data_IF_350739842920
#
_entry.id   IF_350739842920
#
_cell.length_a   1.000
_cell.length_b   1.000
_cell.length_c   1.000
_cell.angle_alpha   90.00
_cell.angle_beta   90.00
_cell.angle_gamma   90.00
#
_symmetry.space_group_name_H-M   'P 1'
#
loop_
_entity.id
_entity.type
_entity.pdbx_description
1 polymer ?
#
# COMPACT_ATOMS: atom_id res chain seq x y z
N UNK A 1 15.14 26.29 -22.70
CA UNK A 1 13.46 26.53 -22.75
C UNK A 1 12.90 27.29 -21.87
N UNK A 2 13.30 26.69 -20.48
CA UNK A 2 12.92 27.60 -19.34
C UNK A 2 12.93 28.88 -19.08
N UNK A 3 13.98 29.55 -19.95
CA UNK A 3 13.80 30.93 -19.98
C UNK A 3 12.83 31.60 -20.70
N UNK A 4 12.74 30.93 -21.72
CA UNK A 4 11.17 31.28 -22.79
C UNK A 4 9.82 31.20 -21.45
N UNK A 5 9.83 30.16 -20.93
CA UNK A 5 8.70 29.89 -20.26
C UNK A 5 8.68 30.74 -19.12
N UNK A 6 9.58 31.50 -18.91
CA UNK A 6 9.94 32.46 -17.10
C UNK A 6 9.28 33.48 -18.30
N UNK A 7 9.46 33.98 -18.86
CA UNK A 7 9.19 35.29 -19.55
C UNK A 7 7.66 35.22 -19.53
N UNK A 8 6.63 33.79 -19.99
CA UNK A 8 6.14 33.76 -20.42
C UNK A 8 4.42 33.86 -18.86
N UNK A 9 4.94 32.89 -18.25
CA UNK A 9 4.15 33.06 -16.80
C UNK A 9 4.79 34.26 -15.86
N UNK A 10 3.48 34.88 -15.62
CA UNK A 10 3.96 36.30 -14.81
C UNK A 10 4.38 35.72 -13.55
N UNK A 11 5.40 36.28 -12.30
CA UNK A 11 5.79 35.66 -11.11
C UNK A 11 5.84 34.48 -11.12
N UNK A 12 6.89 33.82 -12.00
CA UNK A 12 7.49 32.18 -12.25
C UNK A 12 8.69 32.90 -11.32
N UNK A 13 9.65 32.31 -11.07
CA UNK A 13 10.76 31.72 -10.66
C UNK A 13 11.50 31.24 -11.28
N UNK A 14 12.91 31.41 -11.62
CA UNK A 14 14.08 30.66 -12.11
C UNK A 14 15.32 30.69 -11.07
N UNK A 15 15.52 29.21 -10.89
CA UNK A 15 16.53 29.12 -9.86
C UNK A 15 17.72 28.22 -10.59
N UNK A 16 18.97 28.38 -10.41
CA UNK A 16 19.89 27.60 -10.77
C UNK A 16 20.31 26.49 -9.62
N UNK A 17 19.27 26.46 -8.62
CA UNK A 17 19.83 25.03 -7.50
C UNK A 17 18.40 25.10 -7.22
N UNK A 18 18.31 23.41 -6.97
CA UNK A 18 17.21 22.67 -6.03
C UNK A 18 16.51 24.05 -5.35
N UNK A 19 14.82 24.35 -5.42
CA UNK A 19 14.42 25.10 -4.76
C UNK A 19 14.34 24.54 -3.25
N UNK A 20 14.23 25.53 -2.17
CA UNK A 20 13.75 25.24 -0.40
C UNK A 20 13.19 24.64 -0.13
N UNK A 21 12.48 24.22 0.73
CA UNK A 21 11.12 23.28 0.72
C UNK A 21 10.01 24.92 1.05
N UNK A 22 10.37 25.92 1.54
CA UNK A 22 9.69 27.07 1.42
C UNK A 22 8.95 27.38 0.07
N UNK A 23 9.37 27.14 -1.17
CA UNK A 23 8.82 27.83 -2.26
C UNK A 23 7.78 27.24 -2.98
N UNK A 24 7.80 25.67 -2.32
CA UNK A 24 6.69 24.84 -3.19
C UNK A 24 5.41 24.93 -2.54
N UNK A 25 5.11 26.16 -1.84
CA UNK A 25 4.03 25.82 -1.28
C UNK A 25 2.54 26.73 -2.43
N UNK A 26 3.16 27.66 -3.48
CA UNK A 26 2.93 28.40 -4.22
C UNK A 26 3.24 27.92 -5.74
N UNK A 27 3.85 27.37 -6.26
CA UNK A 27 4.57 27.42 -7.47
C UNK A 27 4.50 25.86 -8.10
N UNK A 28 4.39 25.27 -8.93
CA UNK A 28 4.45 24.02 -9.87
C UNK A 28 6.33 24.10 -10.11
N UNK A 29 6.86 22.74 -9.57
CA UNK A 29 8.17 23.27 -9.88
C UNK A 29 8.53 22.22 -11.12
N UNK A 30 9.42 22.62 -11.84
CA UNK A 30 9.97 22.11 -13.00
C UNK A 30 11.44 22.12 -13.04
N UNK A 31 12.20 21.12 -13.20
CA UNK A 31 13.59 20.52 -13.68
C UNK A 31 13.59 19.94 -14.96
N UNK A 32 14.89 21.19 -15.37
CA UNK A 32 15.25 20.28 -17.20
C UNK A 32 16.72 19.42 -17.10
N UNK A 33 16.01 18.38 -17.33
CA UNK A 33 16.95 16.95 -16.97
C UNK A 33 18.39 17.70 -17.67
N UNK A 34 18.83 18.42 -19.02
CA UNK A 34 19.78 18.43 -19.17
C UNK A 34 20.69 19.93 -18.56
N UNK A 35 19.88 20.48 -17.36
CA UNK A 35 20.51 21.56 -16.37
C UNK A 35 19.85 21.36 -14.95
N UNK A 36 21.11 22.06 -14.20
CA UNK A 36 20.80 22.36 -12.91
C UNK A 36 19.20 23.09 -12.69
N UNK A 37 18.66 23.60 -13.45
CA UNK A 37 17.87 24.86 -13.33
C UNK A 37 16.32 24.29 -12.98
N UNK A 38 15.99 25.04 -12.52
CA UNK A 38 14.20 25.24 -12.09
C UNK A 38 13.62 26.10 -12.12
N UNK A 39 12.07 25.70 -12.85
CA UNK A 39 11.36 26.84 -13.03
C UNK A 39 10.12 26.22 -11.86
N UNK A 40 10.04 27.37 -11.30
CA UNK A 40 8.73 27.24 -10.72
C UNK A 40 7.62 28.56 -11.32
N UNK A 41 6.50 27.76 -11.75
CA UNK A 41 5.18 28.73 -12.16
C UNK A 41 4.17 28.35 -11.47
N UNK A 42 3.53 29.96 -10.91
CA UNK A 42 2.59 30.08 -9.31
C UNK A 42 1.14 29.28 -9.95
N UNK A 43 1.10 28.24 -8.84
CA UNK A 43 -0.44 27.10 -8.84
C UNK A 43 -1.33 27.71 -9.69
N UNK A 44 -1.93 29.16 -9.51
CA UNK A 44 -3.03 29.86 -9.92
C UNK A 44 -2.75 30.24 -11.73
N UNK A 45 -1.45 30.54 -11.91
CA UNK A 45 -0.98 30.94 -13.42
C UNK A 45 -1.21 29.78 -14.40
N UNK A 46 -1.40 28.40 -14.04
CA UNK A 46 -1.24 27.32 -15.11
C UNK A 46 -2.89 26.84 -15.41
N UNK A 47 -3.01 26.40 -16.37
CA UNK A 47 -3.88 25.44 -16.79
C UNK A 47 -4.01 24.07 -16.74
N UNK A 48 -5.03 23.15 -16.67
CA UNK A 48 -4.55 21.49 -16.37
C UNK A 48 -3.78 21.26 -17.73
N UNK A 49 -4.63 21.78 -18.59
CA UNK A 49 -3.62 21.18 -20.02
C UNK A 49 -2.56 21.60 -20.07
N UNK A 50 -1.89 22.64 -19.78
CA UNK A 50 0.02 23.38 -19.92
C UNK A 50 0.22 22.53 -18.93
N UNK A 51 -0.11 22.48 -17.97
CA UNK A 51 0.50 21.94 -16.44
C UNK A 51 0.29 20.72 -17.54
N UNK A 52 -0.45 19.07 -17.51
CA UNK A 52 -0.04 18.34 -18.63
C UNK A 52 1.33 18.40 -19.53
N UNK A 53 1.23 19.28 -20.40
CA UNK A 53 2.10 18.92 -21.37
C UNK A 53 3.42 19.86 -20.49
N UNK A 54 3.69 20.52 -19.99
CA UNK A 54 4.82 20.77 -18.96
C UNK A 54 5.53 19.65 -18.41
N UNK A 55 4.50 18.47 -17.65
CA UNK A 55 4.93 17.54 -16.84
C UNK A 55 5.22 16.51 -18.15
N UNK A 56 4.97 16.38 -18.96
CA UNK A 56 5.66 15.62 -20.23
C UNK A 56 6.61 15.74 -20.74
N UNK A 57 7.11 17.14 -20.84
CA UNK A 57 8.36 18.08 -21.08
C UNK A 57 9.71 18.16 -19.99
N UNK A 58 9.32 18.36 -18.90
CA UNK A 58 10.45 18.28 -17.67
C UNK A 58 10.10 17.61 -16.37
N UNK A 59 10.99 17.20 -15.71
CA UNK A 59 11.01 16.64 -14.40
C UNK A 59 10.24 17.40 -13.36
N UNK A 60 8.62 16.86 -13.13
CA UNK A 60 7.99 18.02 -12.20
C UNK A 60 8.50 17.20 -10.85
N UNK A 61 8.67 18.43 -9.78
CA UNK A 61 8.93 18.01 -8.53
C UNK A 61 7.81 18.40 -7.83
N UNK A 62 6.88 17.43 -7.21
CA UNK A 62 6.42 18.05 -5.96
C UNK A 62 6.07 17.58 -4.45
N UNK A 63 5.85 18.77 -4.23
CA UNK A 63 5.95 18.95 -2.62
C UNK A 63 4.70 19.43 -1.88
N UNK A 64 3.94 18.76 -0.66
CA UNK A 64 2.77 19.35 -0.12
C UNK A 64 3.52 20.64 0.40
N UNK A 65 2.40 21.62 0.37
CA UNK A 65 2.08 23.20 0.80
C UNK A 65 3.33 22.99 2.08
N UNK A 66 4.11 24.49 1.91
CA UNK A 66 5.01 24.67 2.70
C UNK A 66 4.48 25.97 3.85
N UNK A 67 4.03 25.86 4.24
CA UNK A 67 4.02 26.31 5.95
C UNK A 67 4.87 25.33 7.12
N UNK A 68 4.95 26.43 8.20
CA UNK A 68 5.57 25.21 9.59
C UNK A 68 3.99 24.38 9.89
N UNK A 69 3.69 23.34 9.08
CA UNK A 69 1.81 23.27 9.45
C UNK A 69 2.46 21.53 10.26
N UNK A 70 1.77 21.06 10.69
CA UNK A 70 1.99 19.42 11.32
C UNK A 70 2.44 18.74 10.35
N UNK A 71 1.60 18.81 8.95
CA UNK A 71 1.57 17.84 8.49
C UNK A 71 3.37 17.63 7.32
N UNK A 72 3.64 19.17 7.62
CA UNK A 72 5.47 19.47 7.25
C UNK A 72 5.88 18.39 8.32
N UNK A 73 6.14 18.72 9.27
CA UNK A 73 6.75 18.21 10.61
C UNK A 73 6.95 16.99 10.36
N UNK A 74 5.73 16.24 10.39
CA UNK A 74 5.54 15.07 10.02
C UNK A 74 6.00 13.96 8.62
N UNK A 75 6.04 14.69 7.58
CA UNK A 75 6.54 14.59 6.39
C UNK A 75 8.51 14.57 6.25
N UNK A 76 8.99 15.84 6.80
CA UNK A 76 10.05 15.69 7.09
C UNK A 76 10.66 14.39 7.91
N UNK A 77 10.07 14.10 9.15
CA UNK A 77 10.00 13.08 9.98
C UNK A 77 9.92 11.62 9.63
N UNK A 78 9.10 11.23 8.32
CA UNK A 78 8.95 9.93 7.71
C UNK A 78 9.90 10.19 6.80
N UNK A 79 10.47 11.31 5.70
CA UNK A 79 10.79 11.46 4.54
C UNK A 79 12.23 11.85 4.43
N UNK A 80 12.34 12.68 5.34
CA UNK A 80 13.62 13.23 4.89
C UNK A 80 14.48 13.66 6.20
N UNK A 81 14.65 12.41 7.72
CA UNK A 81 14.92 12.41 8.34
C UNK A 81 15.05 13.81 9.42
N UNK A 82 13.83 14.23 9.30
CA UNK A 82 13.38 15.40 10.17
C UNK A 82 13.21 14.90 11.99
N UNK A 83 12.83 15.98 12.84
CA UNK A 83 12.47 15.61 14.03
C UNK A 83 11.11 14.99 14.39
N UNK A 84 11.28 14.22 15.24
CA UNK A 84 9.86 13.59 16.00
C UNK A 84 8.88 15.20 16.22
N UNK A 85 7.69 15.42 15.85
CA UNK A 85 7.26 15.67 15.51
C UNK A 85 6.66 16.87 17.27
N UNK A 86 6.55 17.62 17.71
CA UNK A 86 6.63 18.27 19.06
C UNK A 86 5.03 18.16 19.80
N UNK A 87 4.64 17.94 18.61
CA UNK A 87 2.61 17.64 19.29
C UNK A 87 2.05 16.79 19.26
N UNK A 88 3.24 15.74 18.91
CA UNK A 88 2.58 14.36 18.83
C UNK A 88 3.32 13.19 20.12
N UNK A 89 4.82 13.75 20.78
CA UNK A 89 5.48 13.08 21.40
C UNK A 89 5.02 12.75 22.74
N UNK A 90 4.83 11.37 23.54
CA UNK A 90 4.01 10.40 24.01
C UNK A 90 2.70 9.87 23.41
N UNK A 91 2.38 10.04 21.91
CA UNK A 91 0.69 9.58 21.98
C UNK A 91 1.43 8.62 20.78
N UNK A 92 -0.09 7.61 20.88
CA UNK A 92 0.36 6.51 19.78
C UNK A 92 -0.55 7.11 18.56
N UNK A 93 -0.14 6.48 17.52
CA UNK A 93 -0.02 6.44 16.36
C UNK A 93 -0.30 4.87 15.22
N UNK A 94 -1.01 4.85 14.45
CA UNK A 94 -0.84 4.70 13.34
C UNK A 94 -0.93 4.65 12.06
N UNK A 95 0.35 4.02 11.61
CA UNK A 95 0.32 4.16 9.80
C UNK A 95 -0.55 3.63 9.07
N UNK A 96 -1.06 3.93 8.29
CA UNK A 96 -1.80 3.83 7.26
C UNK A 96 -1.64 4.09 5.51
N UNK A 97 -0.68 3.25 4.67
CA UNK A 97 -0.12 3.13 3.88
C UNK A 97 -1.38 3.37 2.55
N UNK A 98 -1.03 3.79 1.72
CA UNK A 98 -1.91 3.80 0.77
C UNK A 98 -0.92 3.76 -1.02
N UNK A 99 -1.86 3.03 -1.76
CA UNK A 99 -1.33 2.92 -3.14
C UNK A 99 -2.16 2.89 -4.18
N UNK A 100 -2.36 4.14 -5.06
CA UNK A 100 -3.22 4.38 -6.35
C UNK A 100 -3.04 3.88 -7.59
N UNK A 101 -3.83 2.89 -8.21
CA UNK A 101 -3.19 2.68 -9.54
C UNK A 101 -4.75 3.23 -10.42
N UNK A 102 -4.51 4.17 -11.53
CA UNK A 102 -5.35 4.43 -12.07
C UNK A 102 -4.87 5.12 -13.18
N UNK A 103 -6.24 6.18 -14.06
CA UNK A 103 -5.69 7.53 -14.82
C UNK A 103 -6.02 8.47 -13.96
N UNK A 104 -5.07 9.73 -14.77
CA UNK A 104 -5.28 10.85 -13.73
C UNK A 104 -6.23 11.08 -12.66
N UNK A 105 -5.75 11.56 -11.50
CA UNK A 105 -6.55 12.24 -10.31
C UNK A 105 -6.48 13.54 -9.84
N UNK A 106 -7.21 14.10 -9.67
CA UNK A 106 -7.06 15.64 -8.64
C UNK A 106 -6.44 15.43 -7.26
N UNK A 107 -5.78 15.34 -6.73
CA UNK A 107 -5.54 14.93 -5.20
C UNK A 107 -6.30 15.43 -3.98
N UNK A 108 -6.51 16.74 -4.20
CA UNK A 108 -7.62 17.69 -3.53
C UNK A 108 -9.04 16.46 -3.24
N UNK A 109 -9.52 16.19 -4.60
CA UNK A 109 -10.64 15.25 -4.38
C UNK A 109 -10.70 13.76 -3.61
N UNK A 110 -9.01 13.31 -3.99
CA UNK A 110 -9.03 11.74 -3.15
C UNK A 110 -8.85 12.11 -1.36
N UNK A 111 -8.05 13.59 -1.36
CA UNK A 111 -7.91 13.86 0.18
C UNK A 111 -9.10 14.39 0.96
N UNK A 112 -10.30 14.71 -0.28
CA UNK A 112 -11.98 14.93 0.42
C UNK A 112 -12.22 13.72 0.96
N UNK A 113 -12.18 13.02 -0.26
CA UNK A 113 -12.84 11.37 -0.03
C UNK A 113 -12.11 10.85 1.34
N UNK A 114 -10.92 11.08 1.42
CA UNK A 114 -10.04 10.19 2.50
C UNK A 114 -10.75 11.04 4.00
N UNK A 115 -10.29 12.65 3.87
CA UNK A 115 -11.27 12.88 5.02
C UNK A 115 -12.58 12.67 5.29
N UNK A 116 -13.25 12.18 3.83
CA UNK A 116 -14.70 12.00 4.64
C UNK A 116 -15.24 10.92 5.23
N UNK A 117 -13.94 9.76 5.54
CA UNK A 117 -14.14 8.60 5.58
C UNK A 117 -12.98 8.68 7.38
N UNK A 118 -11.96 9.38 7.32
CA UNK A 118 -11.31 9.32 9.15
C UNK A 118 -11.80 10.78 9.57
N UNK A 119 -11.86 10.35 11.07
CA UNK A 119 -12.37 11.55 11.69
C UNK A 119 -10.85 12.42 11.66
N UNK A 120 -10.65 13.83 12.60
CA UNK A 120 -10.47 14.75 12.71
C UNK A 120 -8.86 14.53 13.06
N UNK A 121 -8.60 13.25 13.73
CA UNK A 121 -7.65 12.97 14.16
C UNK A 121 -6.32 12.34 13.25
N UNK A 122 -6.84 12.29 11.90
CA UNK A 122 -5.95 11.99 11.05
C UNK A 122 -5.08 13.15 9.99
N UNK A 123 -3.96 12.77 9.58
CA UNK A 123 -3.50 13.55 8.64
C UNK A 123 -3.08 12.62 7.41
N UNK A 124 -3.22 13.32 5.85
CA UNK A 124 -3.02 12.51 5.06
C UNK A 124 -1.48 13.05 4.13
N UNK A 125 -0.42 12.09 3.99
CA UNK A 125 0.56 12.84 3.80
C UNK A 125 1.15 12.05 2.41
N UNK A 126 1.47 12.89 1.30
CA UNK A 126 1.58 12.21 -0.27
C UNK A 126 2.92 11.95 0.00
N UNK A 127 3.38 10.83 -0.87
CA UNK A 127 5.08 10.59 -1.15
C UNK A 127 5.14 10.71 -2.36
N UNK A 128 4.62 10.07 -3.38
CA UNK A 128 4.71 10.65 -4.44
C UNK A 128 3.75 10.72 -5.24
N UNK A 129 2.77 11.21 -6.52
CA UNK A 129 1.98 11.44 -6.99
C UNK A 129 0.51 9.99 -6.91
N UNK A 130 0.89 9.31 -6.58
CA UNK A 130 0.16 7.57 -6.41
C UNK A 130 0.13 6.74 -4.60
N UNK A 131 1.46 7.44 -3.87
CA UNK A 131 1.43 7.06 -2.41
C UNK A 131 1.55 7.56 -1.69
N UNK A 132 1.37 7.18 -0.71
CA UNK A 132 1.40 8.14 0.56
C UNK A 132 0.69 7.17 1.50
N UNK A 133 1.12 8.16 2.81
CA UNK A 133 0.16 7.24 4.35
C UNK A 133 -0.83 8.06 5.07
N UNK A 134 -1.37 7.72 5.47
CA UNK A 134 -2.24 8.32 6.61
C UNK A 134 -2.08 7.82 7.94
N UNK A 135 -1.98 9.16 8.51
CA UNK A 135 -1.03 9.45 10.23
C UNK A 135 -2.55 9.15 10.90
N UNK A 136 -2.97 8.13 11.57
CA UNK A 136 -3.47 8.22 12.65
C UNK A 136 -3.10 8.39 13.71
N UNK A 137 -3.63 9.79 14.45
CA UNK A 137 -3.25 10.07 15.94
C UNK A 137 -3.77 9.80 17.01
N UNK A 138 -3.54 8.73 18.03
CA UNK A 138 -4.26 8.55 18.99
C UNK A 138 -5.99 7.54 18.60
N UNK A 139 -5.23 6.42 18.34
CA UNK A 139 -6.23 5.72 17.50
C UNK A 139 -7.38 4.79 18.53
N UNK A 140 -8.32 5.07 18.02
CA UNK A 140 -9.39 4.80 18.87
C UNK A 140 -11.02 3.39 18.36
N UNK A 141 -10.20 2.71 17.91
CA UNK A 141 -10.51 1.76 17.08
C UNK A 141 -11.40 1.98 15.81
N UNK A 142 -11.35 3.25 16.02
CA UNK A 142 -12.23 3.45 14.52
C UNK A 142 -11.97 3.09 13.16
N UNK A 143 -10.70 3.13 12.52
CA UNK A 143 -10.27 3.03 11.75
C UNK A 143 -9.63 1.29 11.63
N UNK A 144 -10.72 0.38 10.84
CA UNK A 144 -9.84 -0.83 10.81
C UNK A 144 -9.80 -0.96 9.46
N UNK A 145 -9.89 -2.40 9.29
CA UNK A 145 -9.74 -2.85 7.90
C UNK A 145 -11.21 -2.89 7.10
N UNK A 146 -12.53 -3.10 7.73
CA UNK A 146 -13.44 -3.27 6.78
C UNK A 146 -13.30 -2.04 6.61
N UNK A 147 -13.53 -0.45 7.32
CA UNK A 147 -13.56 0.76 6.84
C UNK A 147 -12.24 1.02 5.70
N UNK A 148 -11.73 0.52 5.76
CA UNK A 148 -10.29 0.22 4.28
C UNK A 148 -10.77 -0.26 3.40
N UNK A 149 -11.58 -1.28 3.31
CA UNK A 149 -12.53 -2.14 2.27
C UNK A 149 -13.27 -1.04 1.80
N UNK A 150 -14.65 -0.46 2.40
CA UNK A 150 -14.39 0.49 1.80
C UNK A 150 -14.58 1.69 1.70
N UNK A 151 -13.76 2.03 1.84
CA UNK A 151 -13.20 3.06 0.98
C UNK A 151 -12.38 2.72 -0.31
N UNK A 152 -11.40 2.05 -0.31
CA UNK A 152 -11.11 1.31 -1.45
C UNK A 152 -12.32 1.17 -2.62
N UNK A 153 -13.66 0.90 -2.03
CA UNK A 153 -14.70 0.24 -2.64
C UNK A 153 -15.47 1.96 -3.15
N UNK A 154 -15.24 2.53 -2.68
CA UNK A 154 -15.61 4.19 -3.05
C UNK A 154 -14.84 4.68 -4.04
N UNK A 155 -13.56 4.74 -3.91
CA UNK A 155 -12.67 5.35 -4.57
C UNK A 155 -12.48 4.52 -6.09
N UNK A 156 -12.31 3.41 -6.04
CA UNK A 156 -12.85 2.30 -7.38
C UNK A 156 -14.10 2.58 -7.97
N UNK A 157 -15.25 3.32 -7.22
CA UNK A 157 -16.58 3.12 -7.97
C UNK A 157 -16.62 4.57 -7.97
N UNK A 158 -16.28 5.74 -7.64
CA UNK A 158 -16.38 7.35 -7.52
C UNK A 158 -15.40 7.80 -8.32
N UNK A 159 -14.54 7.33 -8.50
CA UNK A 159 -12.57 8.01 -9.32
C UNK A 159 -12.28 7.36 -10.10
N UNK A 160 -13.03 5.70 -10.13
CA UNK A 160 -12.47 4.69 -10.81
C UNK A 160 -10.76 4.31 -10.71
N UNK A 161 -10.05 4.19 -9.48
CA UNK A 161 -9.01 3.98 -8.75
C UNK A 161 -9.07 2.77 -8.15
N UNK A 162 -8.13 1.97 -8.34
CA UNK A 162 -8.00 0.97 -8.01
C UNK A 162 -6.80 1.21 -6.43
N UNK A 163 -7.21 1.39 -5.66
CA UNK A 163 -6.70 2.08 -4.52
C UNK A 163 -6.34 0.84 -3.47
N UNK A 164 -4.91 0.85 -3.08
CA UNK A 164 -4.16 -0.49 -2.07
C UNK A 164 -3.98 0.41 -0.81
N UNK A 165 -4.20 -0.34 0.38
CA UNK A 165 -3.72 0.19 2.03
C UNK A 165 -3.18 -1.12 2.60
N UNK A 166 -2.49 -1.06 3.20
CA UNK A 166 -1.55 -1.19 4.42
C UNK A 166 -2.30 -0.50 5.89
N UNK A 167 -2.68 -1.56 6.57
CA UNK A 167 -2.94 -0.66 8.06
C UNK A 167 -1.68 -1.68 8.93
N UNK A 168 -0.79 -0.72 9.42
CA UNK A 168 0.19 -1.00 10.35
C UNK A 168 -0.05 -1.11 11.64
N UNK A 169 0.82 -1.01 12.82
CA UNK A 169 0.38 -1.44 13.89
C UNK A 169 0.05 -0.02 14.56
N UNK A 170 -0.35 -0.32 15.93
CA UNK A 170 -0.88 1.02 16.61
C UNK A 170 0.60 0.91 17.99
N UNK A 171 1.51 2.21 17.84
CA UNK A 171 2.33 2.27 18.45
C UNK A 171 2.71 3.47 18.65
N UNK A 172 3.53 3.50 19.94
CA UNK A 172 4.01 5.19 20.80
C UNK A 172 5.12 5.54 19.59
N UNK A 173 4.69 6.78 19.38
CA UNK A 173 5.54 7.88 18.57
C UNK A 173 7.07 7.65 19.00
N UNK A 174 8.41 7.22 18.38
CA UNK A 174 9.52 7.80 18.93
C UNK A 174 10.58 7.72 17.91
N UNK A 175 11.99 8.23 17.94
CA UNK A 175 12.86 8.43 16.98
C UNK A 175 13.04 6.77 16.11
N UNK A 176 12.32 5.56 16.35
CA UNK A 176 12.74 4.34 15.73
C UNK A 176 11.56 4.52 14.62
N UNK A 177 10.09 5.28 14.75
CA UNK A 177 9.08 5.27 13.85
C UNK A 177 9.37 5.07 12.45
N UNK A 178 10.24 6.20 12.04
CA UNK A 178 10.64 5.94 10.36
C UNK A 178 11.56 5.14 9.72
N UNK A 179 12.07 4.10 10.71
CA UNK A 179 12.29 3.14 10.13
C UNK A 179 11.55 2.03 10.57
N UNK A 180 10.48 1.47 11.21
CA UNK A 180 9.38 0.95 11.20
C UNK A 180 8.65 0.65 10.45
N UNK A 181 8.39 2.31 9.84
CA UNK A 181 7.59 2.72 8.78
C UNK A 181 7.75 2.34 7.39
N UNK A 182 9.53 2.51 7.54
CA UNK A 182 10.05 2.03 6.11
C UNK A 182 9.88 0.06 6.00
N UNK A 183 10.29 -0.14 6.96
CA UNK A 183 10.23 -2.39 7.11
C UNK A 183 8.29 -1.85 6.45
N UNK A 184 7.44 -1.72 7.18
CA UNK A 184 6.33 -1.49 6.63
C UNK A 184 5.81 -1.48 4.94
N UNK A 185 6.54 -0.70 4.47
CA UNK A 185 6.51 0.09 3.28
C UNK A 185 7.13 -1.27 2.28
N UNK A 186 8.78 -1.60 2.83
CA UNK A 186 8.66 -2.65 1.84
C UNK A 186 7.61 -4.09 1.93
N UNK A 187 7.24 -4.10 3.02
CA UNK A 187 6.24 -5.25 3.27
C UNK A 187 4.82 -5.49 2.10
N UNK A 188 4.17 -4.06 2.30
CA UNK A 188 3.25 -3.59 1.57
C UNK A 188 3.66 -3.02 0.35
N UNK A 189 4.67 -2.84 -0.38
CA UNK A 189 4.94 -2.93 -1.94
C UNK A 189 5.21 -4.19 -2.51
N UNK A 190 6.09 -5.39 -1.58
CA UNK A 190 5.90 -6.53 -1.61
C UNK A 190 4.74 -7.62 -1.87
N UNK A 191 3.77 -7.03 -0.76
CA UNK A 191 2.30 -7.84 -0.76
C UNK A 191 1.34 -7.60 -2.02
N UNK A 192 1.25 -6.09 -2.62
CA UNK A 192 0.21 -5.99 -3.67
C UNK A 192 0.93 -6.72 -4.45
N UNK A 193 2.51 -7.31 -4.71
CA UNK A 193 2.48 -8.05 -6.26
C UNK A 193 2.13 -9.59 -5.94
N UNK A 194 2.40 -9.88 -4.57
CA UNK A 194 1.90 -11.43 -4.54
C UNK A 194 0.42 -11.79 -4.07
N UNK A 195 0.03 -10.07 -3.48
CA UNK A 195 -1.70 -10.96 -3.98
C UNK A 195 -2.64 -9.90 -4.50
N UNK A 196 -2.32 -9.15 -5.57
CA UNK A 196 -2.88 -8.11 -6.47
C UNK A 196 -4.28 -7.92 -6.41
N UNK A 197 -4.91 -9.75 -5.97
CA UNK A 197 -6.62 -8.90 -6.06
C UNK A 197 -7.18 -8.70 -4.81
N UNK A 198 -6.34 -8.44 -4.24
CA UNK A 198 -6.26 -7.64 -2.35
C UNK A 198 -6.40 -6.51 -2.61
N UNK A 199 -7.01 -6.12 -1.13
CA UNK A 199 -6.87 -4.46 -1.68
C UNK A 199 -6.77 -3.62 -0.20
N UNK A 200 -6.61 -4.83 1.03
CA UNK A 200 -6.49 -4.08 2.43
C UNK A 200 -5.58 -5.01 2.67
N UNK A 201 -4.12 -4.72 3.49
CA UNK A 201 -3.01 -5.45 4.01
C UNK A 201 -2.52 -5.28 5.51
N UNK A 202 -2.38 -6.02 6.27
CA UNK A 202 -2.04 -6.48 7.29
C UNK A 202 -0.57 -7.19 7.21
N UNK A 203 0.49 -6.80 8.32
CA UNK A 203 1.44 -7.72 8.66
C UNK A 203 0.95 -9.23 9.35
N UNK A 204 0.32 -9.55 9.84
CA UNK A 204 -0.65 -10.89 9.77
C UNK A 204 -1.02 -11.43 8.07
N UNK A 205 -1.88 -10.51 7.69
CA UNK A 205 -2.11 -11.23 6.46
C UNK A 205 -0.91 -11.36 5.20
N UNK A 206 -0.16 -10.71 4.96
CA UNK A 206 1.39 -10.62 4.20
C UNK A 206 2.07 -11.91 5.07
N UNK A 207 2.34 -11.79 5.94
CA UNK A 207 3.77 -12.37 6.31
C UNK A 207 3.83 -13.87 6.01
N UNK A 208 2.82 -14.77 5.39
CA UNK A 208 2.71 -15.86 5.13
C UNK A 208 3.29 -15.77 3.03
N UNK A 209 2.72 -15.22 2.86
CA UNK A 209 3.51 -14.71 1.53
C UNK A 209 4.96 -14.05 1.44
N UNK A 210 5.11 -13.20 1.81
CA UNK A 210 6.46 -12.66 1.96
C UNK A 210 7.29 -13.64 2.64
N UNK A 211 6.91 -14.87 3.59
CA UNK A 211 7.81 -16.04 3.97
C UNK A 211 7.80 -16.93 3.04
N UNK A 212 6.70 -17.15 2.30
CA UNK A 212 6.75 -18.42 1.10
C UNK A 212 7.44 -17.90 0.07
N UNK A 213 7.95 -16.67 -0.14
CA UNK A 213 8.46 -15.73 -1.73
C UNK A 213 10.34 -16.11 -0.87
N UNK A 214 10.22 -16.00 0.30
CA UNK A 214 11.96 -16.39 0.75
C UNK A 214 12.39 -17.58 0.98
N UNK A 215 11.66 -18.35 0.75
CA UNK A 215 11.71 -19.98 1.06
C UNK A 215 13.31 -20.31 0.34
N UNK A 216 13.95 -20.97 1.07
CA UNK A 216 15.53 -21.06 0.36
C UNK A 216 14.94 -22.41 -0.83
N UNK A 217 15.47 -22.40 -1.84
CA UNK A 217 15.02 -23.11 -3.30
C UNK A 217 14.64 -24.67 -2.72
N UNK A 218 15.65 -25.02 -2.06
CA UNK A 218 16.15 -26.50 -1.79
C UNK A 218 14.28 -26.99 -1.01
N UNK A 219 14.30 -26.21 0.14
CA UNK A 219 12.89 -25.92 0.65
C UNK A 219 11.95 -26.43 -0.18
N UNK A 220 11.37 -24.83 -0.90
CA UNK A 220 10.43 -25.29 -2.41
C UNK A 220 10.27 -25.97 -3.08
N UNK A 221 11.72 -26.64 -3.18
CA UNK A 221 11.66 -27.77 -4.46
C UNK A 221 11.42 -29.28 -3.15
N UNK A 222 11.53 -29.01 -2.00
CA UNK A 222 11.14 -30.04 -1.60
C UNK A 222 9.69 -30.14 -1.73
N UNK A 223 8.98 -28.78 -0.83
CA UNK A 223 7.41 -29.09 -0.81
C UNK A 223 7.15 -29.19 -2.01
N UNK A 224 7.41 -28.91 -3.24
CA UNK A 224 6.40 -28.89 -4.71
C UNK A 224 6.51 -30.38 -4.56
N UNK A 225 7.76 -31.25 -4.77
CA UNK A 225 8.09 -32.87 -4.72
C UNK A 225 7.17 -33.86 -3.82
N UNK A 226 6.90 -32.79 -2.80
CA UNK A 226 6.12 -33.66 -1.64
C UNK A 226 4.73 -33.68 -1.13
N UNK A 227 4.61 -32.43 -1.55
CA UNK A 227 2.90 -32.29 -1.23
C UNK A 227 2.11 -31.99 -2.86
N UNK A 228 2.87 -30.78 -3.73
CA UNK A 228 2.30 -30.32 -4.49
C UNK A 228 2.18 -31.55 -5.83
N UNK A 229 3.06 -32.14 -6.10
CA UNK A 229 2.99 -33.09 -6.90
C UNK A 229 2.08 -34.01 -6.55
N UNK A 230 1.62 -33.89 -5.49
CA UNK A 230 0.63 -35.63 -4.98
C UNK A 230 -0.78 -34.95 -5.45
N UNK A 231 -0.67 -33.74 -5.90
CA UNK A 231 -2.32 -32.97 -6.33
C UNK A 231 -2.08 -32.58 -7.47
N UNK A 232 -0.85 -32.63 -8.16
CA UNK A 232 -0.98 -31.91 -9.87
C UNK A 232 -2.22 -32.26 -11.10
N UNK A 233 -2.47 -33.51 -10.53
CA UNK A 233 -3.74 -33.71 -11.34
C UNK A 233 -5.24 -33.38 -11.01
N UNK A 234 -4.96 -32.70 -9.45
CA UNK A 234 -6.26 -32.56 -9.03
C UNK A 234 -6.36 -31.19 -8.27
N UNK A 235 -5.99 -29.97 -9.17
CA UNK A 235 -5.75 -28.66 -8.68
C UNK A 235 -7.18 -28.50 -7.66
N UNK A 236 -8.24 -28.70 -7.86
CA UNK A 236 -9.73 -28.26 -7.16
C UNK A 236 -8.91 -28.99 -5.16
N UNK A 237 -8.46 -29.85 -5.39
CA UNK A 237 -8.20 -30.14 -4.09
C UNK A 237 -7.28 -28.95 -2.96
N UNK A 238 -6.21 -28.42 -4.24
CA UNK A 238 -5.28 -27.52 -3.36
C UNK A 238 -5.93 -26.20 -3.11
N UNK A 239 -7.05 -26.12 -4.35
CA UNK A 239 -7.76 -24.91 -3.91
C UNK A 239 -8.79 -24.54 -2.93
N UNK A 240 -8.89 -25.74 -2.62
CA UNK A 240 -10.27 -26.25 -1.47
C UNK A 240 -9.54 -26.48 0.10
N UNK A 241 -8.11 -27.01 0.01
CA UNK A 241 -7.50 -26.45 0.69
C UNK A 241 -7.04 -25.81 1.86
N UNK A 242 -6.67 -24.60 0.63
CA UNK A 242 -5.63 -23.06 0.82
C UNK A 242 -7.05 -22.31 1.51
N UNK A 243 -8.08 -22.62 0.59
CA UNK A 243 -9.39 -21.83 0.95
C UNK A 243 -9.67 -21.94 2.31
N UNK A 244 -9.57 -23.73 2.86
CA UNK A 244 -10.09 -23.84 3.78
C UNK A 244 -9.53 -23.34 5.22
N UNK A 245 -8.15 -23.09 5.29
CA UNK A 245 -6.87 -22.82 5.78
C UNK A 245 -7.47 -21.00 6.06
N UNK A 246 -7.68 -20.44 5.08
CA UNK A 246 -7.69 -18.90 4.57
C UNK A 246 -9.32 -18.75 5.59
N UNK A 247 -10.18 -19.77 5.61
CA UNK A 247 -11.37 -19.64 6.43
C UNK A 247 -11.42 -20.34 7.93
N UNK A 248 -9.94 -19.96 8.13
CA UNK A 248 -9.54 -20.63 9.44
C UNK A 248 -10.20 -22.20 10.20
N UNK A 249 -10.05 -23.17 8.73
CA UNK A 249 -10.26 -24.33 9.39
C UNK A 249 -12.51 -24.28 8.77
N UNK A 250 -13.06 -23.09 8.80
CA UNK A 250 -14.25 -23.45 8.58
C UNK A 250 -14.94 -23.90 7.39
N UNK A 251 -15.09 -24.85 7.50
CA UNK A 251 -15.71 -25.65 6.16
C UNK A 251 -17.48 -25.51 5.59
N UNK A 252 -17.80 -24.54 6.63
CA UNK A 252 -19.12 -24.04 6.50
C UNK A 252 -19.19 -22.50 5.34
N UNK A 253 -18.29 -21.90 5.86
CA UNK A 253 -18.10 -20.63 5.08
C UNK A 253 -16.99 -20.81 3.82
N UNK A 254 -16.33 -22.11 4.05
CA UNK A 254 -15.01 -22.41 2.42
C UNK A 254 -16.39 -23.53 1.44
N UNK A 255 -17.27 -24.14 1.68
CA UNK A 255 -18.28 -24.39 0.75
C UNK A 255 -19.05 -23.74 0.20
N UNK A 256 -19.27 -22.80 1.02
CA UNK A 256 -20.55 -21.16 0.39
C UNK A 256 -19.09 -20.32 -0.46
N UNK A 257 -18.13 -19.99 -0.05
CA UNK A 257 -17.12 -19.46 -1.08
C UNK A 257 -16.71 -19.93 -2.38
N UNK A 258 -16.32 -21.28 -2.30
CA UNK A 258 -15.95 -22.56 -3.31
C UNK A 258 -17.06 -22.85 -4.16
N UNK A 259 -18.75 -22.56 -3.89
CA UNK A 259 -19.53 -22.85 -4.30
C UNK A 259 -20.16 -24.55 -4.82
N UNK A 260 -19.72 -25.21 -3.79
CA UNK A 260 -19.89 -26.47 -3.80
C UNK A 260 -20.38 -26.54 -1.97
N UNK A 261 -21.31 -27.94 -2.29
CA UNK A 261 -22.03 -28.43 -1.24
C UNK A 261 -21.02 -29.12 -0.01
N UNK A 262 -21.24 -28.60 1.36
CA UNK A 262 -20.40 -28.76 2.52
C UNK A 262 -19.65 -30.54 2.21
N UNK A 263 -20.35 -31.36 1.87
CA UNK A 263 -19.89 -32.75 1.38
C UNK A 263 -18.97 -32.78 0.72
N UNK A 264 -19.20 -32.31 -0.52
CA UNK A 264 -17.98 -32.29 -1.68
C UNK A 264 -16.66 -31.89 -1.46
N UNK A 265 -16.78 -30.59 -0.34
CA UNK A 265 -15.24 -30.16 0.29
C UNK A 265 -15.15 -30.73 1.61
N UNK A 266 -15.70 -31.65 2.44
CA UNK A 266 -15.33 -32.53 3.35
C UNK A 266 -14.88 -33.56 2.21
N UNK A 267 -15.07 -34.02 1.52
CA UNK A 267 -14.37 -34.97 0.45
C UNK A 267 -13.29 -35.41 0.01
N UNK A 268 -13.31 -33.71 -0.46
CA UNK A 268 -11.38 -33.37 -1.12
C UNK A 268 -10.95 -32.88 0.03
N UNK A 269 -11.43 -32.75 1.51
CA UNK A 269 -9.99 -32.65 2.48
C UNK A 269 -9.89 -33.64 2.93
N UNK A 270 -10.61 -35.36 2.67
CA UNK A 270 -10.15 -36.10 3.48
C UNK A 270 -9.49 -37.01 2.73
N UNK A 271 -9.69 -36.99 1.05
CA UNK A 271 -9.38 -37.19 -0.21
C UNK A 271 -7.72 -36.50 -0.19
N UNK A 272 -7.34 -35.28 0.53
CA UNK A 272 -6.18 -34.70 0.51
C UNK A 272 -5.27 -34.81 1.67
N UNK A 273 -5.98 -35.16 3.04
CA UNK A 273 -4.95 -36.24 4.22
C UNK A 273 -5.04 -37.34 3.90
N UNK A 274 -6.13 -38.13 3.22
CA UNK A 274 -5.60 -39.77 2.95
C UNK A 274 -4.83 -39.98 1.49
N UNK A 275 -4.17 -38.73 0.94
CA UNK A 275 -3.19 -39.33 -0.13
C UNK A 275 -1.99 -38.71 0.52
N UNK A 276 -1.61 -37.59 1.20
CA UNK A 276 -0.52 -37.04 1.86
C UNK A 276 -0.17 -37.55 3.06
N UNK A 277 -1.16 -38.15 3.72
CA UNK A 277 -0.86 -38.72 5.47
C UNK A 277 -0.83 -37.37 6.06
N UNK A 278 -0.76 -36.33 5.41
CA UNK A 278 -1.19 -35.07 6.49
C UNK A 278 -2.67 -34.71 7.30
N UNK A 279 -2.24 -34.69 8.27
CA UNK A 279 -3.46 -33.63 9.44
C UNK A 279 -4.09 -32.96 9.33
N UNK A 280 -5.07 -32.40 8.97
CA UNK A 280 -5.21 -30.47 8.50
C UNK A 280 -5.65 -29.88 10.00
N UNK A 281 -6.12 -30.79 11.15
CA UNK A 281 -5.96 -30.33 11.94
C UNK A 281 -5.02 -30.24 12.84
N UNK A 282 -3.83 -30.75 12.99
CA UNK A 282 -2.52 -30.31 13.44
C UNK A 282 -2.27 -28.79 13.16
N UNK A 283 -1.86 -27.90 13.73
CA UNK A 283 -1.30 -26.52 13.40
C UNK A 283 0.00 -26.75 12.38
N UNK A 284 0.62 -27.46 13.02
CA UNK A 284 2.41 -27.48 12.11
C UNK A 284 1.76 -27.84 11.24
N UNK A 285 1.07 -28.96 10.92
CA UNK A 285 0.56 -29.51 9.61
C UNK A 285 -0.33 -28.23 8.69
N UNK A 286 -0.31 -27.80 9.30
CA UNK A 286 -1.83 -26.52 8.20
C UNK A 286 -0.75 -25.08 8.43
N UNK A 287 0.14 -24.83 8.89
CA UNK A 287 0.70 -23.76 8.58
C UNK A 287 2.03 -24.43 7.15
N UNK A 288 2.14 -25.91 7.13
CA UNK A 288 3.05 -26.35 6.30
C UNK A 288 2.66 -26.46 5.24
N UNK A 289 0.98 -26.67 4.81
CA UNK A 289 0.57 -27.04 4.12
C UNK A 289 -0.14 -25.53 3.82
N UNK A 290 -0.13 -24.84 3.73
CA UNK A 290 -0.95 -23.37 3.43
C UNK A 290 0.36 -23.08 2.94
N UNK A 291 1.90 -23.15 3.53
CA UNK A 291 2.77 -22.04 3.14
C UNK A 291 3.31 -22.82 1.57
N UNK A 292 2.96 -24.53 1.40
CA UNK A 292 2.99 -25.30 0.45
C UNK A 292 1.57 -24.41 -1.05
N UNK A 293 1.14 -24.21 -0.67
CA UNK A 293 -0.08 -23.81 -1.19
C UNK A 293 0.12 -22.48 -1.55
N UNK A 294 0.70 -21.45 -0.94
CA UNK A 294 1.02 -20.33 -1.61
C UNK A 294 2.53 -20.33 -2.53
N UNK A 295 3.51 -21.40 -2.55
CA UNK A 295 4.58 -21.34 -3.48
C UNK A 295 3.79 -21.57 -5.09
N UNK A 296 2.49 -22.67 -4.70
CA UNK A 296 2.12 -23.04 -6.08
C UNK A 296 1.22 -21.68 -6.92
N UNK A 297 1.00 -20.77 -5.81
CA UNK A 297 0.04 -19.77 -6.63
C UNK A 297 1.30 -18.48 -7.13
N UNK A 298 2.42 -18.13 -6.34
CA UNK A 298 3.80 -17.45 -6.80
C UNK A 298 4.08 -18.24 -8.03
#
# INVERSE_FOLDING_TARGET
MLDKLHSYYKNSLLLSEKPNSSFYSNHHWFKDENSSRWLGIPLESIHNQELALLKTLFHYEFNTKSTNTLEKKWHDFLFSNGMIPEADQESYYRFIQFHLYGSEWEQHDIEEAMYGFFQDNSIVLWKDQASGVIIERNPDQSINVELLRSLSQTLESDFFLKAFFYCGKVQALSIKSPILFTEEQHFFEEAIQLMPSDRVYTFEKCFPYLLSAQLPKHMQEWMSSQLLQIMADEPELLTAVKRFLENNSNATLTAKQLYVHRNTLQYRLDKFMQKTGINLKDFNSSITVYLACLLHNQ
#
